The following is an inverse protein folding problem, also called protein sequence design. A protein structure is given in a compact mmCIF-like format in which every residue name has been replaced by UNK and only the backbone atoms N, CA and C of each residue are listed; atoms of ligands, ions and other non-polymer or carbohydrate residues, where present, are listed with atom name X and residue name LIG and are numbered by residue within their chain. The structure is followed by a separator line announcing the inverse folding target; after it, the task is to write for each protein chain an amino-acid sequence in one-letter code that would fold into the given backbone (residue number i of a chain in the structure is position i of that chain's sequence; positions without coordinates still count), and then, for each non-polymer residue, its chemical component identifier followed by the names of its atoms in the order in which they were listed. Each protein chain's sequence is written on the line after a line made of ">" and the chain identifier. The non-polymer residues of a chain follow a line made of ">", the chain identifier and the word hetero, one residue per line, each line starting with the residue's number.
data_IF_930856084935
#
_entry.id   IF_930856084935
#
_cell.length_a   1.000
_cell.length_b   1.000
_cell.length_c   1.000
_cell.angle_alpha   90.00
_cell.angle_beta   90.00
_cell.angle_gamma   90.00
#
_symmetry.space_group_name_H-M   'P 1'
#
loop_
_entity.id
_entity.type
_entity.pdbx_description
1 polymer ?
#
# COMPACT_ATOMS: atom_id res chain seq x y z
N UNK A 1 0.31 89.25 -42.52
CA UNK A 1 0.29 88.49 -40.86
C UNK A 1 1.53 87.57 -40.76
N UNK A 2 2.71 87.86 -40.04
CA UNK A 2 3.69 87.55 -39.57
C UNK A 2 2.97 86.39 -38.00
N UNK A 3 3.13 85.68 -37.86
CA UNK A 3 2.34 84.82 -36.62
C UNK A 3 3.87 84.82 -36.22
N UNK A 4 4.33 85.51 -35.31
CA UNK A 4 5.55 85.03 -34.21
C UNK A 4 5.08 83.74 -33.66
N UNK A 5 5.85 82.54 -34.18
CA UNK A 5 5.73 81.16 -33.02
C UNK A 5 6.21 81.35 -32.01
N UNK A 6 5.37 81.16 -30.90
CA UNK A 6 6.26 81.31 -29.44
C UNK A 6 6.56 79.50 -29.36
N UNK A 7 8.11 79.31 -29.47
CA UNK A 7 8.63 78.39 -29.80
C UNK A 7 8.77 77.71 -28.68
N UNK A 8 8.97 78.56 -27.18
CA UNK A 8 9.04 78.38 -26.23
C UNK A 8 8.46 77.68 -25.59
N UNK A 9 7.51 77.70 -25.47
CA UNK A 9 6.16 76.91 -24.72
C UNK A 9 6.01 75.68 -25.41
N UNK A 10 5.98 75.26 -26.73
CA UNK A 10 6.39 73.79 -27.34
C UNK A 10 6.91 72.78 -26.72
N UNK A 11 8.53 73.65 -26.72
CA UNK A 11 9.38 72.41 -25.91
C UNK A 11 9.21 72.51 -24.46
N UNK A 12 8.89 73.00 -23.58
CA UNK A 12 8.61 73.11 -22.68
C UNK A 12 7.40 71.60 -22.37
N UNK A 13 6.01 71.69 -22.93
CA UNK A 13 5.26 70.70 -23.30
C UNK A 13 5.83 69.19 -23.72
N UNK A 14 6.77 69.50 -24.48
CA UNK A 14 7.60 68.23 -25.30
C UNK A 14 8.26 67.42 -24.38
N UNK A 15 8.83 68.13 -23.36
CA UNK A 15 10.09 67.83 -21.96
C UNK A 15 9.40 66.90 -21.43
N UNK A 16 8.08 67.79 -21.05
CA UNK A 16 6.85 67.19 -20.02
C UNK A 16 6.83 65.81 -20.51
N UNK A 17 6.20 65.62 -21.79
CA UNK A 17 5.68 64.15 -22.45
C UNK A 17 6.83 63.13 -22.36
N UNK A 18 8.42 64.22 -22.85
CA UNK A 18 9.33 62.65 -22.28
C UNK A 18 9.47 62.63 -21.03
N UNK A 19 9.49 63.06 -20.17
CA UNK A 19 9.73 62.93 -19.00
C UNK A 19 8.71 61.84 -18.32
N UNK A 20 7.54 62.05 -18.14
CA UNK A 20 6.54 61.56 -18.09
C UNK A 20 6.18 59.98 -18.95
N UNK A 21 6.98 59.61 -19.93
CA UNK A 21 6.71 58.29 -20.62
C UNK A 21 7.93 57.81 -20.24
N UNK A 22 9.30 58.24 -19.71
CA UNK A 22 10.13 57.63 -19.01
C UNK A 22 10.01 56.83 -17.67
N UNK A 23 9.10 57.80 -16.97
CA UNK A 23 8.82 57.40 -16.01
C UNK A 23 7.86 56.32 -16.01
N UNK A 24 6.68 56.37 -17.01
CA UNK A 24 5.67 54.99 -17.12
C UNK A 24 6.32 53.98 -17.81
N UNK A 25 7.56 54.30 -18.22
CA UNK A 25 8.56 52.99 -18.91
C UNK A 25 9.25 52.14 -17.45
N UNK A 26 9.74 53.16 -16.93
CA UNK A 26 10.69 52.77 -15.59
C UNK A 26 9.81 52.40 -14.54
N UNK A 27 8.39 52.66 -14.41
CA UNK A 27 7.86 51.61 -13.20
C UNK A 27 7.08 50.82 -13.78
N UNK A 28 6.77 50.72 -15.15
CA UNK A 28 6.31 49.07 -15.99
C UNK A 28 7.81 48.44 -15.36
N UNK A 29 8.52 48.36 -16.33
CA UNK A 29 9.95 47.84 -16.07
C UNK A 29 10.14 46.76 -14.59
N UNK A 30 10.02 47.97 -13.93
CA UNK A 30 10.37 47.45 -12.13
C UNK A 30 9.10 46.33 -11.43
N UNK A 31 8.34 46.64 -12.14
CA UNK A 31 7.02 46.33 -11.49
C UNK A 31 7.01 44.59 -12.13
N UNK A 32 7.36 44.70 -13.73
CA UNK A 32 7.90 43.31 -14.17
C UNK A 32 8.48 42.44 -13.91
N UNK A 33 9.80 43.17 -13.37
CA UNK A 33 10.74 42.38 -12.60
C UNK A 33 10.33 41.99 -11.18
N UNK A 34 9.71 42.67 -10.41
CA UNK A 34 9.24 42.33 -9.23
C UNK A 34 8.58 41.12 -9.18
N UNK A 35 7.49 41.14 -10.46
CA UNK A 35 6.43 40.12 -10.14
C UNK A 35 7.47 39.08 -10.85
N UNK A 36 8.71 38.84 -11.91
CA UNK A 36 9.08 37.59 -11.91
C UNK A 36 9.45 37.16 -10.27
N UNK A 37 10.60 37.67 -9.82
CA UNK A 37 10.99 37.36 -8.66
C UNK A 37 10.07 36.69 -7.57
N UNK A 38 8.82 36.69 -7.38
CA UNK A 38 7.63 36.16 -6.83
C UNK A 38 7.59 34.77 -7.22
N UNK A 39 7.04 35.34 -8.55
CA UNK A 39 6.86 33.87 -9.10
C UNK A 39 7.77 32.64 -9.09
N UNK A 40 8.79 32.92 -9.03
CA UNK A 40 9.79 32.20 -9.31
C UNK A 40 9.71 31.35 -7.58
N UNK A 41 9.87 31.93 -6.70
CA UNK A 41 9.42 31.34 -5.29
C UNK A 41 8.35 30.52 -5.38
N UNK A 42 6.71 30.90 -5.49
CA UNK A 42 5.84 29.93 -5.60
C UNK A 42 6.38 28.75 -6.71
N UNK A 43 6.73 28.75 -7.77
CA UNK A 43 7.76 27.83 -8.85
C UNK A 43 8.24 26.77 -7.64
N UNK A 44 9.07 27.16 -6.93
CA UNK A 44 10.49 26.53 -6.45
C UNK A 44 9.21 25.54 -5.04
N UNK A 45 8.43 26.37 -4.39
CA UNK A 45 7.68 25.46 -3.30
C UNK A 45 6.89 24.72 -3.79
N UNK A 46 6.27 24.98 -5.20
CA UNK A 46 5.55 23.87 -5.48
C UNK A 46 6.04 22.95 -6.30
N UNK A 47 7.43 22.54 -6.88
CA UNK A 47 8.45 21.83 -6.72
C UNK A 47 9.01 20.70 -5.91
N UNK A 48 9.14 21.40 -4.78
CA UNK A 48 9.16 21.03 -3.25
C UNK A 48 7.84 20.16 -2.89
N UNK A 49 7.06 21.11 -3.04
CA UNK A 49 5.70 19.97 -2.70
C UNK A 49 5.29 18.46 -3.28
N UNK A 50 5.75 18.92 -5.01
CA UNK A 50 5.76 17.76 -5.60
C UNK A 50 6.81 16.76 -5.37
N UNK A 51 7.86 16.85 -4.85
CA UNK A 51 8.76 15.90 -4.46
C UNK A 51 8.53 15.61 -3.25
N UNK A 52 7.87 16.10 -2.49
CA UNK A 52 7.41 15.78 -1.09
C UNK A 52 6.43 14.76 -1.54
N UNK A 53 4.82 14.94 -2.13
CA UNK A 53 4.20 14.22 -2.95
C UNK A 53 4.52 12.73 -3.43
N UNK A 54 5.99 13.07 -3.76
CA UNK A 54 6.80 11.58 -4.91
C UNK A 54 6.95 10.60 -3.81
N UNK A 55 7.74 11.76 -2.80
CA UNK A 55 8.26 10.81 -1.50
C UNK A 55 7.27 10.12 -0.52
N UNK A 56 6.34 10.76 -0.55
CA UNK A 56 5.23 10.31 -0.16
C UNK A 56 4.50 9.16 -0.88
N UNK A 57 4.52 9.15 -1.83
CA UNK A 57 3.71 7.59 -2.72
C UNK A 57 4.43 6.53 -2.58
N UNK A 58 6.32 6.94 -2.38
CA UNK A 58 7.15 6.30 -2.19
C UNK A 58 6.84 4.77 -0.74
N UNK A 59 6.73 5.66 0.15
CA UNK A 59 6.77 5.42 1.65
C UNK A 59 5.46 5.12 1.69
N UNK A 60 4.30 5.11 0.84
CA UNK A 60 2.80 4.87 1.13
C UNK A 60 2.75 2.99 0.40
N UNK A 61 3.95 2.78 -0.57
CA UNK A 61 4.10 1.78 -1.44
C UNK A 61 4.86 0.66 -0.28
N UNK A 62 5.84 1.17 0.61
CA UNK A 62 6.53 0.33 1.70
C UNK A 62 5.89 -0.45 2.27
N UNK A 63 4.87 0.84 3.26
CA UNK A 63 4.42 1.01 3.91
C UNK A 63 3.33 -0.02 3.93
N UNK A 64 2.57 -0.03 2.82
CA UNK A 64 1.94 -1.01 2.69
C UNK A 64 2.55 -2.70 2.23
N UNK A 65 3.21 -2.53 1.34
CA UNK A 65 4.04 -3.68 1.48
C UNK A 65 4.92 -4.19 2.53
N UNK A 66 5.48 -3.79 3.90
CA UNK A 66 5.50 -3.71 4.81
C UNK A 66 3.92 -4.78 5.74
N UNK A 67 3.20 -4.50 5.02
CA UNK A 67 1.80 -4.67 5.71
C UNK A 67 1.74 -3.93 7.20
N UNK A 68 2.12 -2.69 7.29
CA UNK A 68 2.30 -1.82 8.27
C UNK A 68 1.75 -0.42 7.69
N UNK A 69 0.55 0.28 9.12
CA UNK A 69 0.31 1.33 8.69
C UNK A 69 1.60 2.59 9.33
N UNK A 70 0.89 3.88 9.17
CA UNK A 70 2.33 4.46 9.98
C UNK A 70 2.25 4.89 11.61
N UNK A 71 1.32 4.20 12.21
CA UNK A 71 1.54 3.46 13.35
C UNK A 71 1.79 2.16 13.73
N UNK A 72 2.44 1.50 12.63
CA UNK A 72 2.78 0.30 12.69
C UNK A 72 1.82 -0.69 13.08
N UNK A 73 0.62 -0.53 12.56
CA UNK A 73 -0.92 -1.54 12.73
C UNK A 73 -0.80 -2.16 11.52
N UNK A 74 -0.83 -3.14 10.97
CA UNK A 74 -1.26 -3.50 9.40
C UNK A 74 -2.77 -2.96 8.57
N UNK A 75 -2.07 -2.13 7.85
CA UNK A 75 -2.77 -1.98 6.32
C UNK A 75 -4.14 -2.25 6.44
N UNK A 76 -3.81 -3.79 5.99
CA UNK A 76 -4.81 -5.13 5.70
C UNK A 76 -5.86 -5.31 6.96
N UNK A 77 -5.58 -4.91 7.80
CA UNK A 77 -6.88 -4.68 8.90
C UNK A 77 -6.97 -3.51 9.40
N UNK A 78 -7.35 -2.53 9.08
CA UNK A 78 -7.89 -1.53 9.49
C UNK A 78 -8.87 -1.14 8.13
N UNK A 79 -9.81 -1.14 9.17
CA UNK A 79 -11.12 -0.76 8.50
C UNK A 79 -10.67 1.15 7.01
N UNK A 80 -11.79 0.74 6.28
CA UNK A 80 -11.65 2.14 5.30
C UNK A 80 -11.41 3.22 5.36
N UNK A 81 -10.85 3.84 6.79
CA UNK A 81 -10.86 4.89 7.59
C UNK A 81 -9.50 5.71 7.69
N UNK A 82 -8.42 4.86 7.36
CA UNK A 82 -6.77 5.15 7.27
C UNK A 82 -6.81 6.43 6.50
N UNK A 83 -7.84 7.43 6.51
CA UNK A 83 -7.87 8.51 5.97
C UNK A 83 -6.61 9.72 6.44
N UNK A 84 -5.61 10.06 5.58
CA UNK A 84 -4.82 11.28 5.89
C UNK A 84 -3.34 11.02 6.68
N UNK A 85 -2.40 10.16 6.17
CA UNK A 85 -1.41 9.66 6.70
C UNK A 85 -0.07 11.12 6.68
N UNK A 86 -0.04 11.69 7.64
CA UNK A 86 0.47 13.37 7.63
C UNK A 86 2.28 13.29 7.96
N UNK A 87 3.05 12.69 7.41
CA UNK A 87 4.73 13.40 8.11
C UNK A 87 5.34 14.21 7.43
N UNK A 88 6.06 14.64 8.52
CA UNK A 88 7.34 15.64 8.09
C UNK A 88 8.61 15.10 7.09
N UNK A 89 8.41 16.31 5.97
CA UNK A 89 9.77 15.53 5.62
C UNK A 89 10.35 16.95 4.65
N UNK A 90 11.46 17.09 4.88
CA UNK A 90 12.63 18.49 4.60
C UNK A 90 11.81 19.90 4.43
N UNK A 91 11.20 20.24 5.60
CA UNK A 91 10.36 21.56 5.95
C UNK A 91 9.26 21.32 5.34
N UNK A 92 8.38 20.43 4.67
CA UNK A 92 7.34 20.33 4.62
C UNK A 92 6.66 19.34 5.04
N UNK A 93 5.36 18.48 4.55
CA UNK A 93 4.58 17.27 5.31
C UNK A 93 3.94 16.87 3.97
N UNK A 94 3.63 15.34 4.29
CA UNK A 94 2.81 14.79 3.38
C UNK A 94 1.53 13.76 3.59
N UNK A 95 0.24 13.87 2.89
CA UNK A 95 -0.50 13.04 3.76
C UNK A 95 -0.99 12.07 2.89
N UNK A 96 -1.14 10.97 2.73
CA UNK A 96 -1.68 9.55 2.05
C UNK A 96 -3.03 9.40 2.17
N UNK A 97 -3.84 9.21 1.32
CA UNK A 97 -4.71 8.81 0.86
C UNK A 97 -5.14 6.91 0.62
N UNK A 98 -5.31 5.82 0.47
CA UNK A 98 -5.96 4.99 0.20
C UNK A 98 -7.13 4.49 -0.53
N UNK A 99 -7.26 4.34 -1.49
CA UNK A 99 -8.76 4.10 -2.17
C UNK A 99 -8.74 2.60 -2.58
N UNK A 100 -9.00 1.82 -1.45
CA UNK A 100 -8.82 0.44 -2.26
C UNK A 100 -10.32 -0.04 -3.04
N UNK A 101 -10.47 -0.47 -3.81
CA UNK A 101 -11.63 -1.49 -4.62
C UNK A 101 -11.45 -2.83 -4.35
N UNK A 102 -12.32 -3.67 -5.01
CA UNK A 102 -12.40 -5.23 -4.77
C UNK A 102 -11.47 -5.88 -5.96
N UNK A 103 -11.35 -4.92 -7.08
CA UNK A 103 -10.74 -5.05 -7.93
C UNK A 103 -9.37 -4.08 -8.23
N UNK A 104 -8.04 -4.56 -8.58
CA UNK A 104 -6.82 -3.86 -8.77
C UNK A 104 -6.77 -2.60 -9.35
N UNK A 105 -7.77 -2.77 -10.81
CA UNK A 105 -7.65 -1.37 -11.65
C UNK A 105 -8.30 -0.25 -11.21
N UNK A 106 -9.32 -0.51 -10.14
CA UNK A 106 -9.70 0.99 -9.40
C UNK A 106 -9.35 1.08 -8.00
N UNK A 107 -7.80 0.52 -8.07
CA UNK A 107 -7.23 1.61 -6.96
C UNK A 107 -6.35 2.26 -7.01
N UNK A 108 -6.20 3.45 -6.09
CA UNK A 108 -6.02 4.63 -6.20
C UNK A 108 -5.07 4.96 -5.00
N UNK A 109 -3.45 5.43 -5.10
CA UNK A 109 -3.05 5.90 -3.86
C UNK A 109 -2.68 7.26 -4.28
N UNK A 110 -3.14 8.24 -3.08
CA UNK A 110 -3.41 9.60 -3.03
C UNK A 110 -2.02 10.18 -2.78
N UNK A 111 -0.91 10.66 -2.79
CA UNK A 111 -0.46 11.28 -1.95
C UNK A 111 -0.23 13.40 -2.28
N UNK A 112 -0.46 13.62 -1.19
CA UNK A 112 -0.56 14.82 -0.75
C UNK A 112 0.63 15.48 -0.57
N UNK A 113 1.68 16.36 -0.76
CA UNK A 113 3.03 17.20 -0.38
C UNK A 113 2.56 18.59 -0.14
N UNK A 114 3.35 18.87 0.64
CA UNK A 114 2.77 20.76 0.98
C UNK A 114 4.07 21.40 1.92
N UNK A 115 4.38 22.41 1.01
CA UNK A 115 5.53 23.09 1.17
C UNK A 115 5.47 24.76 1.71
N UNK A 116 5.53 25.52 2.55
CA UNK A 116 5.00 26.94 2.60
C UNK A 116 3.86 26.84 2.47
N UNK A 117 3.59 27.95 1.28
CA UNK A 117 1.90 28.11 1.30
C UNK A 117 1.58 27.04 -0.44
N UNK A 118 2.32 26.19 -0.87
CA UNK A 118 2.08 25.48 -2.07
C UNK A 118 1.79 23.65 -1.57
N UNK A 119 0.82 23.51 -2.25
CA UNK A 119 0.37 22.16 -2.23
C UNK A 119 0.15 21.34 -3.61
N UNK A 120 0.36 20.35 -3.38
CA UNK A 120 0.72 19.24 -4.44
C UNK A 120 0.13 17.67 -4.52
N UNK A 121 -0.65 17.02 -5.31
CA UNK A 121 -1.48 16.15 -5.22
C UNK A 121 -0.87 15.50 -6.49
N UNK A 122 -0.28 14.12 -5.94
CA UNK A 122 0.33 12.99 -6.95
C UNK A 122 -0.44 11.45 -6.45
N UNK A 123 -1.04 11.45 -7.77
CA UNK A 123 -2.16 10.02 -8.09
C UNK A 123 -1.39 8.84 -8.23
N UNK A 124 -1.24 7.54 -8.02
CA UNK A 124 -1.13 6.30 -8.94
C UNK A 124 -2.11 5.69 -8.89
N UNK A 125 -2.14 4.98 -9.72
CA UNK A 125 -3.37 4.12 -10.28
C UNK A 125 -2.57 2.79 -10.12
N UNK A 126 -3.42 1.79 -9.47
CA UNK A 126 -3.26 0.12 -9.82
C UNK A 126 -2.22 0.21 -8.89
N UNK A 127 -2.32 1.06 -7.57
CA UNK A 127 -0.49 0.91 -6.85
C UNK A 127 -0.76 -0.09 -6.18
N UNK A 128 -1.24 -1.43 -5.89
CA UNK A 128 -1.30 -2.61 -6.01
C UNK A 128 -0.26 -3.43 -6.70
N UNK A 129 0.07 -2.94 -7.60
CA UNK A 129 0.69 -3.55 -8.71
C UNK A 129 2.16 -3.68 -8.40
N UNK A 130 2.67 -2.88 -7.38
CA UNK A 130 3.81 -2.57 -6.45
C UNK A 130 4.26 -2.65 -5.39
N UNK A 131 3.17 -3.36 -4.94
CA UNK A 131 2.98 -4.11 -3.45
C UNK A 131 3.63 -6.05 -3.64
N UNK A 132 3.95 -7.02 -2.49
CA UNK A 132 4.26 -7.59 -2.43
C UNK A 132 3.21 -8.47 -3.85
N UNK A 133 4.08 -9.93 -4.85
CA UNK A 133 3.23 -10.53 -5.39
C UNK A 133 1.34 -10.57 -5.09
N UNK A 134 1.08 -11.31 -3.48
CA UNK A 134 0.73 -11.53 -3.26
C UNK A 134 0.13 -10.81 -1.99
N UNK A 135 -0.93 -10.40 -1.65
CA UNK A 135 -1.83 -9.34 -0.28
C UNK A 135 -3.21 -10.07 0.05
N UNK A 136 -3.85 -9.84 1.17
CA UNK A 136 -5.05 -9.76 1.49
C UNK A 136 -6.05 -9.26 0.55
N UNK A 137 -6.98 -9.44 0.66
CA UNK A 137 -8.07 -8.89 -0.14
C UNK A 137 -8.60 -7.30 0.81
N UNK A 138 -8.26 -6.37 0.24
CA UNK A 138 -8.85 -5.32 0.86
C UNK A 138 -10.22 -4.95 1.34
N UNK A 139 -10.64 -4.96 2.67
CA UNK A 139 -12.07 -4.68 3.43
C UNK A 139 -12.59 -6.04 3.19
N UNK A 140 -12.05 -7.31 3.12
CA UNK A 140 -12.50 -8.76 2.95
C UNK A 140 -11.81 -9.35 4.01
N UNK A 141 -11.58 -9.08 5.34
CA UNK A 141 -10.70 -9.17 6.31
C UNK A 141 -10.43 -10.74 6.40
N UNK A 142 -9.34 -11.49 6.78
CA UNK A 142 -8.93 -13.08 7.30
C UNK A 142 -10.02 -13.37 8.08
N UNK A 143 -10.73 -13.87 8.34
CA UNK A 143 -11.97 -13.96 9.58
C UNK A 143 -12.63 -15.36 9.60
N UNK A 144 -13.28 -15.81 10.71
CA UNK A 144 -14.11 -16.98 11.23
C UNK A 144 -14.91 -17.08 10.13
N UNK A 145 -15.14 -18.27 9.62
CA UNK A 145 -16.28 -18.69 8.60
C UNK A 145 -17.73 -18.75 9.64
N UNK A 146 -18.77 -17.75 9.40
CA UNK A 146 -20.21 -17.52 10.29
C UNK A 146 -20.79 -18.90 10.36
N UNK A 147 -20.37 -19.89 9.03
CA UNK A 147 -21.22 -21.09 8.74
C UNK A 147 -20.94 -21.85 9.38
N UNK A 148 -19.31 -22.56 10.05
CA UNK A 148 -18.23 -22.76 10.29
C UNK A 148 -17.25 -22.42 11.00
N UNK A 149 -17.61 -22.17 13.04
CA UNK A 149 -16.27 -21.75 13.72
C UNK A 149 -14.96 -22.11 13.95
N UNK A 150 -15.18 -23.44 13.17
CA UNK A 150 -14.16 -23.74 13.22
C UNK A 150 -12.82 -23.63 11.82
N UNK A 151 -13.39 -23.08 11.23
CA UNK A 151 -13.09 -22.36 9.38
C UNK A 151 -12.52 -20.88 9.61
N UNK A 152 -10.99 -20.76 9.31
CA UNK A 152 -10.63 -19.46 9.13
C UNK A 152 -10.55 -19.30 7.25
N UNK A 153 -10.96 -18.23 6.89
CA UNK A 153 -11.08 -17.59 5.95
C UNK A 153 -10.00 -16.53 5.66
N UNK A 154 -8.85 -16.73 4.69
CA UNK A 154 -8.03 -15.45 4.10
C UNK A 154 -7.94 -15.82 2.77
N UNK A 155 -8.98 -14.79 2.55
CA UNK A 155 -8.99 -14.07 1.38
C UNK A 155 -7.63 -13.33 0.44
N UNK A 156 -7.28 -13.70 -0.18
CA UNK A 156 -6.03 -13.55 -1.10
C UNK A 156 -6.05 -12.96 -2.51
N UNK A 157 -5.18 -12.05 -2.64
CA UNK A 157 -5.42 -11.21 -3.91
C UNK A 157 -3.92 -11.69 -4.77
N UNK A 158 -3.72 -12.41 -5.66
CA UNK A 158 -2.33 -11.45 -7.16
C UNK A 158 -2.46 -10.77 -7.57
N UNK A 159 -1.46 -9.89 -6.96
CA UNK A 159 -1.24 -8.45 -7.66
C UNK A 159 -0.16 -9.37 -8.91
N UNK A 160 0.46 -9.60 -9.11
CA UNK A 160 1.31 -9.75 -10.04
C UNK A 160 1.37 -11.57 -11.13
N UNK A 161 0.73 -11.55 -12.26
CA UNK A 161 1.53 -12.37 -13.04
C UNK A 161 0.58 -13.67 -12.91
N UNK A 162 0.55 -15.02 -13.54
CA UNK A 162 0.42 -16.32 -12.52
C UNK A 162 1.43 -16.75 -11.52
N UNK A 163 1.08 -16.74 -10.65
CA UNK A 163 2.25 -16.93 -9.25
C UNK A 163 1.91 -18.80 -8.92
N UNK A 164 3.36 -19.43 -8.75
CA UNK A 164 2.88 -20.73 -8.68
C UNK A 164 3.67 -21.02 -7.38
N UNK A 165 2.60 -21.10 -5.63
CA UNK A 165 2.78 -21.20 -4.50
C UNK A 165 3.66 -22.72 -4.35
N UNK A 166 5.13 -22.85 -4.39
CA UNK A 166 5.72 -23.65 -3.40
C UNK A 166 6.25 -24.61 -2.60
N UNK A 167 5.87 -23.44 -1.30
CA UNK A 167 5.75 -23.97 0.00
C UNK A 167 4.79 -22.60 0.51
N UNK A 168 3.50 -23.12 1.64
CA UNK A 168 3.36 -22.32 2.70
C UNK A 168 4.36 -22.48 3.95
N UNK A 169 4.53 -21.66 4.86
CA UNK A 169 4.73 -21.67 6.28
C UNK A 169 3.89 -20.86 6.90
N UNK A 170 3.48 -21.54 8.00
CA UNK A 170 1.68 -21.02 8.60
C UNK A 170 2.23 -21.09 9.87
N UNK A 171 2.01 -19.70 10.21
CA UNK A 171 2.23 -19.89 12.00
C UNK A 171 0.96 -18.85 12.62
N UNK A 172 0.68 -19.65 13.82
CA UNK A 172 -0.55 -19.35 14.64
C UNK A 172 0.06 -19.32 16.12
N UNK A 173 -0.49 -18.04 16.58
CA UNK A 173 0.29 -17.92 17.93
C UNK A 173 -0.27 -18.36 19.36
N UNK A 174 -1.61 -19.49 18.64
CA UNK A 174 -2.57 -19.91 19.96
C UNK A 174 -1.29 -21.54 20.39
N UNK A 175 -1.48 -21.96 21.18
CA UNK A 175 -0.80 -23.25 21.66
C UNK A 175 -1.91 -24.31 21.63
N UNK A 176 -1.90 -25.56 21.71
CA UNK A 176 -2.71 -26.71 21.92
C UNK A 176 -3.99 -26.65 20.44
N UNK A 177 -3.69 -26.40 19.55
CA UNK A 177 -4.59 -26.07 18.12
C UNK A 177 -4.38 -27.03 17.55
N UNK A 178 -4.87 -27.90 16.96
CA UNK A 178 -4.98 -29.14 15.76
C UNK A 178 -5.42 -28.49 14.54
N UNK A 179 -4.95 -28.37 13.09
CA UNK A 179 -5.41 -28.06 12.18
C UNK A 179 -5.74 -29.69 11.73
N UNK A 180 -7.10 -29.16 10.71
CA UNK A 180 -7.53 -30.65 9.99
C UNK A 180 -7.38 -30.18 8.80
N UNK A 181 -7.70 -29.58 7.81
CA UNK A 181 -7.53 -29.19 6.80
C UNK A 181 -7.37 -28.38 6.40
N UNK A 182 -6.26 -27.73 4.99
CA UNK A 182 -6.08 -26.39 4.69
C UNK A 182 -6.54 -26.69 3.08
N UNK A 183 -6.94 -25.79 2.67
CA UNK A 183 -7.99 -25.32 1.14
C UNK A 183 -7.67 -24.10 0.33
N UNK A 184 -7.38 -24.66 -0.70
CA UNK A 184 -7.44 -23.00 -1.65
C UNK A 184 -7.64 -23.78 -3.17
N UNK A 185 -8.99 -23.91 -2.88
CA UNK A 185 -9.57 -24.30 -4.12
C UNK A 185 -9.76 -25.71 -4.10
N UNK A 186 -8.49 -26.23 -3.84
CA UNK A 186 -7.90 -27.91 -3.86
C UNK A 186 -7.97 -28.08 -2.09
N UNK A 187 -7.82 -29.39 -2.12
CA UNK A 187 -6.72 -29.89 -0.69
C UNK A 187 -5.42 -29.55 -0.94
N UNK A 188 -5.13 -28.58 -0.04
CA UNK A 188 -3.56 -28.57 0.32
C UNK A 188 -2.84 -29.70 1.69
N UNK A 189 -3.56 -29.29 1.96
CA UNK A 189 -3.68 -30.90 3.13
C UNK A 189 -4.65 -31.50 3.47
N UNK A 190 -5.19 -32.38 3.54
CA UNK A 190 -6.43 -33.11 4.25
C UNK A 190 -5.71 -34.38 4.98
N UNK A 191 -6.01 -34.13 6.44
CA UNK A 191 -5.80 -35.41 7.63
C UNK A 191 -6.50 -36.80 6.73
N UNK A 192 -7.95 -36.40 6.42
CA UNK A 192 -8.08 -38.11 6.00
C UNK A 192 -7.75 -38.76 4.98
N UNK A 193 -7.18 -37.50 3.96
CA UNK A 193 -6.61 -38.61 2.82
C UNK A 193 -5.14 -37.94 2.07
N UNK A 194 -4.28 -37.28 2.67
CA UNK A 194 -2.56 -37.04 2.39
C UNK A 194 -2.05 -37.50 2.98
N UNK A 195 -0.66 -37.52 2.31
CA UNK A 195 0.24 -38.20 2.61
C UNK A 195 1.05 -37.05 3.46
N UNK A 196 1.80 -36.88 4.40
CA UNK A 196 2.02 -36.06 5.69
C UNK A 196 3.27 -34.96 4.51
N UNK A 197 2.80 -34.08 4.54
CA UNK A 197 3.93 -32.76 4.36
C UNK A 197 5.60 -33.13 5.51
N UNK A 198 6.47 -33.29 4.80
CA UNK A 198 8.10 -33.44 5.76
C UNK A 198 7.77 -32.36 6.75
N UNK A 199 7.36 -32.39 7.65
CA UNK A 199 7.65 -31.85 9.25
C UNK A 199 8.71 -31.80 10.00
N UNK A 200 9.53 -30.98 10.01
CA UNK A 200 10.71 -30.96 10.48
C UNK A 200 10.33 -30.93 12.09
N UNK A 201 10.36 -31.83 12.61
CA UNK A 201 10.96 -32.91 13.85
C UNK A 201 10.57 -32.52 15.02
N UNK A 202 9.43 -31.78 15.39
CA UNK A 202 9.25 -31.26 17.11
C UNK A 202 7.78 -31.11 16.80
N UNK A 203 7.04 -30.55 15.39
CA UNK A 203 5.88 -30.10 15.94
C UNK A 203 4.65 -31.21 15.46
N UNK A 204 4.81 -32.47 15.02
CA UNK A 204 4.04 -33.45 14.86
C UNK A 204 3.95 -34.26 15.70
N UNK A 205 3.77 -34.13 16.47
CA UNK A 205 3.25 -34.88 17.99
C UNK A 205 1.87 -35.72 17.65
N UNK A 206 1.71 -36.39 16.44
CA UNK A 206 1.37 -38.31 16.86
C UNK A 206 0.74 -38.43 18.23
N UNK A 207 -0.17 -38.17 19.03
CA UNK A 207 -0.04 -39.40 20.04
C UNK A 207 -1.23 -39.45 20.45
N UNK A 208 -1.99 -41.04 20.79
CA UNK A 208 -2.79 -41.50 21.70
C UNK A 208 -3.99 -41.92 21.04
N UNK A 209 -4.44 -41.39 19.89
CA UNK A 209 -5.75 -42.45 19.04
C UNK A 209 -4.92 -43.03 17.96
N UNK A 210 -4.77 -44.42 18.02
CA UNK A 210 -4.50 -45.15 16.59
C UNK A 210 -5.02 -44.49 15.37
N UNK A 211 -5.90 -43.73 14.80
CA UNK A 211 -6.38 -43.63 13.66
C UNK A 211 -6.67 -41.78 13.78
N UNK A 212 -5.98 -40.50 14.87
CA UNK A 212 -6.17 -39.64 14.38
C UNK A 212 -5.03 -38.32 14.82
N UNK A 213 -4.62 -38.39 13.45
CA UNK A 213 -3.60 -37.71 12.77
C UNK A 213 -3.26 -36.25 12.94
N UNK A 214 -3.31 -35.49 13.29
CA UNK A 214 -3.60 -33.79 13.95
C UNK A 214 -1.96 -32.98 13.73
N UNK A 215 -1.81 -32.00 13.20
CA UNK A 215 -1.12 -31.13 12.92
C UNK A 215 -1.37 -29.76 14.13
N UNK A 216 -0.34 -29.84 15.16
CA UNK A 216 -0.84 -29.57 16.41
C UNK A 216 0.43 -27.89 16.28
N UNK A 217 -0.60 -26.94 16.05
CA UNK A 217 0.20 -25.81 16.55
C UNK A 217 0.17 -25.32 18.27
N UNK A 218 1.45 -25.63 18.27
CA UNK A 218 2.22 -24.96 19.95
C UNK A 218 2.80 -23.66 19.50
N UNK A 219 1.98 -22.46 19.05
CA UNK A 219 2.69 -21.47 19.16
C UNK A 219 4.11 -21.33 17.89
N UNK A 220 3.61 -22.12 16.89
CA UNK A 220 4.83 -22.38 16.19
C UNK A 220 4.56 -21.94 14.86
N UNK A 221 5.20 -22.51 13.49
CA UNK A 221 5.79 -22.44 12.72
C UNK A 221 5.32 -23.77 12.08
N UNK A 222 4.66 -23.85 11.16
CA UNK A 222 4.04 -25.31 10.49
C UNK A 222 4.61 -25.28 9.35
N UNK A 223 5.16 -25.55 8.64
CA UNK A 223 5.52 -26.01 6.52
C UNK A 223 4.62 -26.85 5.89
N UNK A 224 3.88 -26.38 4.78
CA UNK A 224 3.32 -27.18 4.04
C UNK A 224 4.36 -26.98 2.57
N UNK A 225 5.00 -28.10 2.14
CA UNK A 225 5.20 -28.39 0.91
C UNK A 225 4.23 -28.38 -0.47
N UNK A 226 4.08 -28.15 -1.18
CA UNK A 226 3.01 -27.79 -2.06
C UNK A 226 3.26 -28.47 -3.39
N UNK A 227 3.00 -29.43 -3.75
CA UNK A 227 2.96 -29.81 -5.62
C UNK A 227 2.42 -29.22 -6.26
N UNK A 228 3.28 -28.96 -7.45
CA UNK A 228 3.26 -27.65 -8.07
C UNK A 228 1.84 -27.38 -9.14
N UNK A 229 0.70 -28.06 -8.90
CA UNK A 229 -0.41 -28.31 -9.60
C UNK A 229 -1.74 -27.50 -8.86
N UNK A 230 -1.27 -27.26 -7.23
CA UNK A 230 -2.56 -27.19 -6.13
C UNK A 230 -2.53 -25.50 -6.03
N UNK A 231 -1.58 -24.59 -6.62
CA UNK A 231 -1.34 -23.54 -6.28
C UNK A 231 -0.84 -22.36 -6.98
N UNK A 232 -1.40 -22.32 -8.32
CA UNK A 232 -1.28 -21.54 -9.63
C UNK A 232 -2.81 -20.22 -9.06
N UNK A 233 -2.11 -19.28 -8.99
CA UNK A 233 -2.83 -17.53 -8.73
C UNK A 233 -3.36 -16.94 -9.75
N UNK A 234 -3.97 -16.40 -10.90
CA UNK A 234 -3.74 -16.00 -11.66
C UNK A 234 -3.73 -14.41 -11.42
N UNK A 235 -3.30 -14.11 -12.38
CA UNK A 235 -3.31 -12.08 -11.79
C UNK A 235 -4.44 -11.84 -11.30
N UNK A 236 -5.14 -11.14 -10.80
CA UNK A 236 -6.38 -10.40 -9.89
C UNK A 236 -7.19 -11.05 -9.26
N UNK A 237 -7.31 -12.58 -9.45
CA UNK A 237 -8.12 -13.53 -9.25
C UNK A 237 -8.14 -13.55 -7.73
N UNK A 238 -9.04 -13.81 -6.93
CA UNK A 238 -9.26 -13.70 -5.60
C UNK A 238 -9.79 -15.26 -5.38
N UNK A 239 -7.97 -15.55 -4.26
CA UNK A 239 -8.22 -16.86 -4.01
C UNK A 239 -8.46 -17.16 -2.39
N UNK A 240 -9.38 -17.85 -1.55
CA UNK A 240 -9.48 -18.23 -0.50
C UNK A 240 -9.04 -19.45 0.04
N UNK A 241 -8.01 -18.92 1.11
CA UNK A 241 -7.54 -20.04 2.14
C UNK A 241 -8.24 -20.56 3.37
N UNK A 242 -8.39 -21.50 3.36
CA UNK A 242 -9.42 -21.84 4.06
C UNK A 242 -8.32 -22.98 5.18
N UNK A 243 -8.37 -22.65 6.40
CA UNK A 243 -7.75 -23.46 7.49
C UNK A 243 -9.03 -23.96 8.57
N UNK A 244 -9.29 -25.04 8.65
CA UNK A 244 -9.75 -25.86 9.48
C UNK A 244 -9.33 -26.47 10.54
N UNK A 245 -9.61 -26.28 11.81
CA UNK A 245 -9.50 -26.83 12.93
C UNK A 245 -10.20 -27.84 13.56
N UNK A 246 -9.77 -28.34 14.45
CA UNK A 246 -10.49 -29.81 14.88
C UNK A 246 -11.40 -29.14 15.93
N UNK A 247 -11.67 -27.76 16.25
CA UNK A 247 -12.58 -26.91 17.42
C UNK A 247 -12.62 -25.66 16.71
N UNK A 248 -12.90 -24.79 17.73
CA UNK A 248 -12.81 -23.53 17.07
C UNK A 248 -11.94 -22.91 16.50
N UNK A 249 -11.76 -22.23 15.81
CA UNK A 249 -10.79 -21.33 15.19
C UNK A 249 -9.62 -20.56 16.55
N UNK A 250 -8.72 -21.10 16.35
CA UNK A 250 -7.91 -20.20 17.46
C UNK A 250 -7.95 -18.21 17.23
N UNK A 251 -8.19 -17.97 18.31
CA UNK A 251 -8.09 -16.29 18.19
C UNK A 251 -6.70 -15.68 18.35
N UNK A 252 -6.59 -14.84 17.70
CA UNK A 252 -4.75 -13.72 18.21
C UNK A 252 -4.08 -14.03 16.29
N UNK A 253 -2.89 -14.01 16.33
CA UNK A 253 -1.88 -13.67 15.46
C UNK A 253 -1.62 -14.70 14.34
N UNK A 254 -2.42 -14.72 13.26
CA UNK A 254 -2.01 -15.64 12.40
C UNK A 254 -0.45 -14.83 11.31
N UNK A 255 0.20 -16.11 10.43
CA UNK A 255 1.24 -14.98 9.77
C UNK A 255 1.39 -16.63 8.79
N UNK A 256 1.04 -16.26 7.14
CA UNK A 256 1.36 -17.06 6.36
C UNK A 256 2.24 -16.92 5.17
N UNK A 257 3.45 -17.41 5.44
CA UNK A 257 4.49 -17.03 4.34
C UNK A 257 4.43 -18.29 3.08
N UNK A 258 4.39 -17.56 2.06
CA UNK A 258 4.05 -17.70 0.38
C UNK A 258 5.52 -18.06 -0.08
N UNK A 259 5.91 -18.90 -0.07
CA UNK A 259 6.93 -19.20 -0.89
C UNK A 259 6.86 -19.18 -2.65
N UNK A 260 7.30 -18.68 -3.26
CA UNK A 260 7.17 -19.30 -4.92
C UNK A 260 8.46 -20.20 -5.78
N UNK A 261 8.12 -20.70 -6.98
CA UNK A 261 8.72 -21.83 -7.20
C UNK A 261 9.77 -20.37 -7.89
N UNK A 262 10.13 -19.94 -8.06
CA UNK A 262 11.48 -18.60 -8.04
C UNK A 262 12.26 -18.77 -7.09
N UNK A 263 13.36 -19.66 -7.75
CA UNK A 263 15.03 -19.99 -7.05
C UNK A 263 15.26 -19.19 -6.27
N UNK A 264 14.89 -17.44 -5.93
CA UNK A 264 15.21 -17.30 -5.38
C UNK A 264 14.43 -15.87 -4.79
N UNK A 265 13.60 -16.52 -4.98
CA UNK A 265 12.18 -15.40 -4.08
C UNK A 265 11.95 -15.27 -2.64
N UNK A 266 11.92 -14.01 -1.98
CA UNK A 266 12.07 -13.51 -0.47
C UNK A 266 10.53 -14.21 -0.25
N UNK A 267 10.37 -15.05 0.84
CA UNK A 267 8.93 -15.28 1.07
C UNK A 267 7.73 -14.28 1.41
N UNK A 268 6.54 -14.15 0.75
CA UNK A 268 5.92 -13.08 1.21
C UNK A 268 4.81 -13.39 2.14
N UNK A 269 4.92 -12.13 3.39
CA UNK A 269 4.07 -12.86 4.47
C UNK A 269 2.88 -12.04 4.56
N UNK A 270 1.77 -12.89 4.59
CA UNK A 270 0.42 -12.20 5.13
C UNK A 270 0.60 -12.44 6.18
N UNK A 271 0.42 -11.41 7.46
CA UNK A 271 0.42 -11.51 8.76
C UNK A 271 -1.20 -10.89 9.04
N UNK A 272 -2.01 -11.57 9.38
CA UNK A 272 -3.29 -11.05 10.57
C UNK A 272 -3.75 -11.38 11.40
N UNK A 273 -4.77 -11.05 12.44
CA UNK A 273 -5.49 -11.10 13.31
C UNK A 273 -6.50 -11.01 13.39
N UNK A 274 -7.16 -12.37 14.26
CA UNK A 274 -8.73 -12.60 14.89
C UNK A 274 -8.60 -12.36 16.30
N UNK A 275 -9.62 -11.39 16.15
CA UNK A 275 -10.15 -10.56 17.22
C UNK A 275 -11.83 -11.23 17.98
N UNK A 276 -12.17 -11.71 18.80
CA UNK A 276 -13.59 -11.86 19.49
C UNK A 276 -14.52 -10.68 18.91
#
# INVERSE_FOLDING_TARGET
>A
MKTLSNSRGISLVVLIVAMTLIMILGVSFVSIMASKQKGFLYQVDSYRALNIANAGVEYAIRCASDGLDSNGNSIFFSDQGLSTLGRSLGGGTFSINYAYSQTIDADLLTATGTYGTSSRQVRLSRFRRYLSPITLVPGNQARVDQGDSSQVLVPVICNEGPLIISRLDVTVSASNVYLKVMRAGVNLFDYNSSIYPECGAAICKINDAPNEQRILFNGGTVRFDLLSAASQHNQDEVSVYVLKFSGSAPMGQYRIDFFTSFPNGNPFSVIFSLHP
#
